data_IF_491155073260
#
_entry.id   IF_491155073260
#
_cell.length_a   1.000
_cell.length_b   1.000
_cell.length_c   1.000
_cell.angle_alpha   90.00
_cell.angle_beta   90.00
_cell.angle_gamma   90.00
#
_symmetry.space_group_name_H-M   'P 1'
#
loop_
_entity.id
_entity.type
_entity.pdbx_description
1 polymer ?
#
# COMPACT_ATOMS: atom_id res chain seq x y z
N UNK A 1 12.25 -19.34 -12.27
CA UNK A 1 11.29 -19.31 -12.43
C UNK A 1 10.78 -18.44 -11.45
N UNK A 2 10.69 -18.58 -10.16
CA UNK A 2 10.13 -18.33 -9.09
C UNK A 2 10.76 -17.12 -9.08
N UNK A 3 12.03 -17.16 -8.99
CA UNK A 3 13.10 -16.14 -7.75
C UNK A 3 12.67 -15.20 -8.78
N UNK A 4 12.14 -14.91 -10.08
CA UNK A 4 11.87 -13.48 -10.63
C UNK A 4 10.25 -13.39 -9.87
N UNK A 5 9.35 -13.94 -9.82
CA UNK A 5 8.25 -13.73 -9.48
C UNK A 5 8.50 -12.80 -8.14
N UNK A 6 8.85 -13.30 -6.96
CA UNK A 6 9.15 -13.07 -6.04
C UNK A 6 10.57 -11.51 -6.10
N UNK A 7 11.36 -11.81 -6.97
CA UNK A 7 11.75 -10.37 -7.08
C UNK A 7 10.63 -8.85 -7.68
N UNK A 8 9.62 -9.51 -8.48
CA UNK A 8 8.45 -8.44 -9.00
C UNK A 8 8.40 -8.21 -7.81
N UNK A 9 7.40 -9.25 -7.17
CA UNK A 9 6.47 -9.04 -5.85
C UNK A 9 7.12 -8.17 -4.65
N UNK A 10 8.64 -8.02 -4.39
CA UNK A 10 9.71 -7.42 -3.76
C UNK A 10 9.23 -5.84 -4.41
N UNK A 11 9.35 -5.74 -5.65
CA UNK A 11 9.81 -4.34 -6.64
C UNK A 11 8.05 -3.37 -6.42
N UNK A 12 7.24 -4.64 -6.65
CA UNK A 12 5.69 -3.88 -6.11
C UNK A 12 5.56 -3.29 -5.11
N UNK A 13 5.60 -4.36 -4.23
CA UNK A 13 5.48 -3.74 -2.76
C UNK A 13 6.03 -2.57 -2.17
N UNK A 14 7.77 -2.35 -2.61
CA UNK A 14 8.33 -1.40 -2.39
C UNK A 14 7.80 -0.23 -2.93
N UNK A 15 7.46 -0.32 -4.27
CA UNK A 15 6.68 0.78 -5.27
C UNK A 15 5.22 1.17 -4.71
N UNK A 16 4.66 0.15 -3.61
CA UNK A 16 3.26 0.60 -2.87
C UNK A 16 3.81 1.07 -1.51
N UNK A 17 4.95 1.40 -1.33
CA UNK A 17 5.15 2.16 -0.28
C UNK A 17 5.84 3.35 -0.38
N UNK A 18 6.71 3.32 -1.06
CA UNK A 18 7.17 4.89 -1.53
C UNK A 18 7.17 5.30 -3.54
N UNK A 19 7.36 6.37 -3.56
CA UNK A 19 7.90 5.89 -5.65
C UNK A 19 8.88 6.57 -5.39
N UNK A 20 9.17 7.82 -5.01
CA UNK A 20 10.64 8.73 -5.51
C UNK A 20 11.70 8.00 -4.74
N UNK A 21 12.36 7.15 -3.77
CA UNK A 21 13.15 6.52 -2.67
C UNK A 21 13.08 5.40 -3.91
N UNK A 22 12.48 4.94 -3.95
CA UNK A 22 12.56 3.05 -4.86
C UNK A 22 13.24 3.76 -5.91
N UNK A 23 12.41 4.10 -7.10
CA UNK A 23 12.78 4.95 -8.56
C UNK A 23 14.05 5.61 -8.68
N UNK A 24 14.24 6.27 -7.57
CA UNK A 24 15.85 6.81 -7.43
C UNK A 24 16.56 5.56 -7.09
N UNK A 25 16.44 4.69 -6.80
CA UNK A 25 17.71 3.64 -6.32
C UNK A 25 17.76 3.22 -7.58
N UNK A 26 16.78 2.22 -8.26
CA UNK A 26 16.67 1.49 -9.39
C UNK A 26 17.33 2.45 -10.30
N UNK A 27 16.96 3.46 -10.42
CA UNK A 27 17.45 4.46 -11.22
C UNK A 27 19.07 4.61 -11.42
N UNK A 28 19.72 4.84 -10.16
CA UNK A 28 21.11 4.58 -9.61
C UNK A 28 21.76 3.52 -10.20
N UNK A 29 21.40 2.36 -10.00
CA UNK A 29 22.14 1.18 -10.05
C UNK A 29 21.41 1.03 -11.59
N UNK A 30 20.49 0.87 -11.90
CA UNK A 30 19.99 0.17 -13.07
C UNK A 30 20.08 1.57 -14.42
N UNK A 31 20.95 2.40 -14.48
CA UNK A 31 20.54 3.89 -14.92
C UNK A 31 20.27 3.54 -16.56
N UNK A 32 21.10 2.39 -17.47
CA UNK A 32 21.15 1.96 -18.64
C UNK A 32 19.63 0.87 -19.36
N UNK A 33 19.84 0.02 -18.49
CA UNK A 33 18.07 -0.61 -18.26
C UNK A 33 16.66 0.12 -18.37
N UNK A 34 16.48 0.58 -17.14
CA UNK A 34 15.75 1.50 -17.33
C UNK A 34 14.67 2.38 -18.29
N UNK A 35 16.01 3.19 -18.66
CA UNK A 35 15.73 4.09 -19.70
C UNK A 35 15.08 3.66 -20.98
N UNK A 36 15.91 2.48 -21.51
CA UNK A 36 16.01 1.48 -22.41
C UNK A 36 14.66 1.21 -22.31
N UNK A 37 14.15 0.62 -21.89
CA UNK A 37 12.86 -0.47 -21.28
C UNK A 37 11.31 0.55 -21.03
N UNK A 38 11.55 1.51 -20.56
CA UNK A 38 10.34 2.45 -20.80
C UNK A 38 10.14 3.68 -21.83
N UNK A 39 9.16 2.80 -22.24
CA UNK A 39 8.61 3.84 -23.63
C UNK A 39 8.30 5.17 -23.36
N UNK A 40 7.95 5.78 -22.12
CA UNK A 40 7.70 7.09 -21.81
C UNK A 40 8.36 7.95 -21.63
N UNK A 41 9.62 7.53 -21.00
CA UNK A 41 10.40 8.49 -21.03
C UNK A 41 12.04 7.83 -21.60
N UNK A 42 12.32 7.33 -22.63
CA UNK A 42 13.65 7.08 -23.54
C UNK A 42 13.71 8.23 -24.03
N UNK A 43 12.99 9.10 -24.52
CA UNK A 43 13.15 10.81 -24.76
C UNK A 43 13.99 11.72 -23.59
N UNK A 44 13.76 11.16 -22.47
CA UNK A 44 14.92 12.58 -21.43
C UNK A 44 16.16 11.46 -21.27
N UNK A 45 17.54 12.46 -21.16
CA UNK A 45 18.53 12.20 -21.05
C UNK A 45 18.59 12.00 -19.41
N UNK A 46 19.43 10.70 -18.96
CA UNK A 46 19.10 9.98 -17.82
C UNK A 46 19.51 10.76 -16.35
N UNK A 47 20.70 11.93 -16.98
CA UNK A 47 20.97 13.00 -16.01
C UNK A 47 19.80 13.74 -15.39
N UNK A 48 18.50 14.26 -16.21
CA UNK A 48 17.14 14.86 -15.88
C UNK A 48 16.59 13.84 -15.18
N UNK A 49 16.49 12.92 -15.56
CA UNK A 49 15.52 11.60 -14.53
C UNK A 49 16.14 11.94 -13.07
N UNK A 50 17.40 11.47 -12.98
CA UNK A 50 18.14 11.57 -11.91
C UNK A 50 17.56 12.73 -11.05
N UNK A 51 17.67 13.95 -11.50
CA UNK A 51 17.71 15.20 -10.80
C UNK A 51 16.09 15.07 -10.45
N UNK A 52 15.06 14.79 -11.43
CA UNK A 52 13.78 15.34 -10.96
C UNK A 52 13.77 14.03 -9.96
N UNK A 53 14.05 13.09 -9.90
CA UNK A 53 13.56 11.44 -8.67
C UNK A 53 13.95 12.23 -7.78
N UNK A 54 15.88 12.92 -7.75
CA UNK A 54 16.43 13.31 -6.32
C UNK A 54 15.14 14.31 -5.42
N UNK A 55 14.69 14.94 -6.79
CA UNK A 55 13.76 16.31 -6.30
C UNK A 55 12.92 15.65 -5.61
N UNK A 56 12.08 15.04 -6.09
CA UNK A 56 10.99 14.14 -5.61
C UNK A 56 11.61 13.52 -4.24
N UNK A 57 12.40 12.79 -4.23
CA UNK A 57 12.30 12.07 -3.34
C UNK A 57 13.19 12.61 -1.85
N UNK A 58 13.84 14.12 -2.08
CA UNK A 58 13.90 14.90 -1.42
C UNK A 58 12.72 15.18 -0.65
N UNK A 59 11.39 15.96 -1.80
CA UNK A 59 10.46 16.49 -1.62
C UNK A 59 9.33 15.13 -0.31
N UNK A 60 9.86 13.59 -0.93
CA UNK A 60 9.23 12.58 0.13
C UNK A 60 9.33 12.79 1.38
N UNK A 61 10.89 13.04 1.95
CA UNK A 61 11.60 13.01 2.67
C UNK A 61 11.51 14.13 3.61
N UNK A 62 11.01 15.43 3.34
CA UNK A 62 11.08 16.35 3.83
C UNK A 62 9.43 17.06 4.35
N UNK A 63 8.88 16.13 2.77
CA UNK A 63 7.04 16.26 3.13
C UNK A 63 6.73 15.26 4.42
N UNK A 64 7.37 14.35 4.66
CA UNK A 64 6.49 13.66 5.46
C UNK A 64 7.16 13.90 6.86
N UNK A 65 7.72 14.96 6.61
CA UNK A 65 8.13 15.91 8.88
C UNK A 65 6.84 16.30 9.16
N UNK A 66 5.79 16.63 8.06
CA UNK A 66 4.37 17.95 8.62
C UNK A 66 3.72 16.90 8.20
N UNK A 67 2.42 17.10 9.01
CA UNK A 67 1.61 15.93 9.05
C UNK A 67 0.07 16.65 7.62
N UNK A 68 0.86 17.93 7.16
CA UNK A 68 -0.10 18.43 6.28
C UNK A 68 0.56 17.94 5.16
N UNK A 69 1.58 17.88 5.14
CA UNK A 69 2.89 17.24 3.80
C UNK A 69 2.50 15.73 3.48
N UNK A 70 2.30 15.33 4.70
CA UNK A 70 2.33 13.92 4.88
C UNK A 70 0.57 13.36 3.87
N UNK A 71 -0.12 14.04 4.21
CA UNK A 71 -1.76 14.10 3.59
C UNK A 71 -1.71 14.14 2.55
N UNK A 72 -1.11 15.16 1.53
CA UNK A 72 -1.32 15.48 0.13
C UNK A 72 -0.23 14.43 -0.45
N UNK A 73 0.85 14.25 0.21
CA UNK A 73 1.68 13.21 0.13
C UNK A 73 1.25 11.61 -0.36
N UNK A 74 0.67 11.08 0.40
CA UNK A 74 -0.28 10.26 0.61
C UNK A 74 -1.35 9.93 -0.46
N UNK A 75 -1.94 10.78 -0.89
CA UNK A 75 -2.99 10.86 -2.22
C UNK A 75 -1.93 10.92 -3.35
N UNK A 76 -1.32 11.62 -3.50
CA UNK A 76 -0.40 11.91 -4.40
C UNK A 76 0.21 10.38 -4.91
N UNK A 77 1.24 10.10 -3.83
CA UNK A 77 1.20 8.53 -3.75
C UNK A 77 0.56 7.49 -4.60
N UNK A 78 -0.70 7.79 -3.57
CA UNK A 78 -2.08 6.56 -3.82
C UNK A 78 -2.23 6.52 -5.30
N UNK A 79 -2.66 7.88 -5.91
CA UNK A 79 -2.87 7.90 -7.56
C UNK A 79 -1.66 7.14 -8.58
N UNK A 80 -0.29 7.56 -7.94
CA UNK A 80 0.67 7.27 -9.17
C UNK A 80 1.53 5.97 -8.03
N UNK A 81 0.90 5.43 -7.48
CA UNK A 81 1.94 4.08 -7.20
C UNK A 81 1.62 2.81 -7.75
N UNK A 82 0.43 2.95 -8.58
CA UNK A 82 0.11 1.79 -9.75
C UNK A 82 1.16 1.85 -11.24
N UNK A 83 1.60 3.26 -11.25
CA UNK A 83 2.85 3.60 -12.36
C UNK A 83 4.28 3.15 -11.86
N UNK A 84 4.68 3.55 -10.29
CA UNK A 84 5.56 3.17 -9.56
C UNK A 84 5.47 1.81 -9.84
N UNK A 85 4.78 1.05 -9.31
CA UNK A 85 4.64 -0.38 -9.56
C UNK A 85 4.72 -1.42 -10.96
N UNK A 86 4.27 -0.52 -11.98
CA UNK A 86 4.68 -1.23 -13.26
C UNK A 86 6.04 -0.94 -13.90
N UNK A 87 6.64 0.04 -13.47
CA UNK A 87 8.02 0.05 -13.81
C UNK A 87 9.18 -0.53 -12.76
N UNK A 88 8.78 -0.17 -11.61
CA UNK A 88 9.27 -0.96 -10.91
C UNK A 88 9.54 -2.65 -11.20
N UNK A 89 8.33 -3.84 -11.44
CA UNK A 89 8.22 -4.67 -11.82
C UNK A 89 8.50 -5.06 -13.36
N UNK A 90 8.64 -4.35 -14.55
CA UNK A 90 9.19 -4.84 -15.51
C UNK A 90 10.05 -4.48 -15.73
N UNK A 91 10.89 -3.92 -14.86
CA UNK A 91 12.60 -3.50 -15.02
C UNK A 91 13.14 -5.16 -14.25
N UNK A 92 12.27 -5.30 -12.76
CA UNK A 92 12.68 -6.58 -11.75
C UNK A 92 13.00 -7.45 -12.73
N UNK A 93 11.20 -7.81 -13.37
CA UNK A 93 11.59 -9.20 -14.85
C UNK A 93 12.28 -8.71 -15.77
N UNK A 94 13.07 -7.45 -16.20
CA UNK A 94 13.82 -7.89 -17.36
C UNK A 94 15.46 -8.10 -16.80
N UNK A 95 15.55 -7.63 -15.97
CA UNK A 95 16.88 -7.40 -15.15
C UNK A 95 16.92 -9.24 -14.23
N UNK A 96 16.01 -9.84 -14.24
CA UNK A 96 16.24 -11.07 -13.62
C UNK A 96 16.22 -12.03 -14.89
N UNK A 97 15.52 -11.57 -16.24
CA UNK A 97 15.43 -12.05 -17.27
C UNK A 97 14.23 -13.55 -16.89
N UNK A 98 13.44 -12.92 -16.58
CA UNK A 98 12.16 -13.62 -16.61
C UNK A 98 11.66 -14.14 -17.38
N UNK A 99 11.40 -15.68 -18.31
CA UNK A 99 11.14 -16.28 -18.98
C UNK A 99 9.64 -15.86 -19.32
N UNK A 100 8.68 -15.32 -18.81
CA UNK A 100 7.60 -15.01 -18.75
C UNK A 100 7.72 -13.78 -19.82
N UNK A 101 7.32 -13.81 -20.92
CA UNK A 101 7.14 -12.85 -22.14
C UNK A 101 6.11 -11.96 -22.30
N UNK A 102 4.65 -12.61 -21.63
CA UNK A 102 4.28 -10.95 -21.49
C UNK A 102 4.64 -10.25 -20.22
N UNK A 103 5.16 -9.13 -20.38
CA UNK A 103 5.97 -7.99 -19.72
C UNK A 103 5.00 -7.18 -19.57
N UNK A 104 3.76 -7.02 -19.97
CA UNK A 104 2.54 -6.39 -19.30
C UNK A 104 1.49 -6.77 -18.44
N UNK A 105 1.97 -7.99 -18.46
CA UNK A 105 0.78 -8.50 -17.28
C UNK A 105 1.92 -8.61 -16.27
N UNK A 106 3.27 -8.64 -15.93
CA UNK A 106 3.85 -8.69 -15.07
C UNK A 106 3.66 -6.89 -14.32
N UNK A 107 3.87 -5.87 -15.20
CA UNK A 107 3.44 -4.77 -15.06
C UNK A 107 2.44 -4.60 -14.24
N UNK A 108 1.26 -4.96 -15.17
CA UNK A 108 0.02 -4.47 -14.51
C UNK A 108 -0.08 -5.11 -13.00
N UNK A 109 0.10 -6.14 -12.72
CA UNK A 109 0.09 -7.23 -11.74
C UNK A 109 1.01 -6.21 -10.87
N UNK A 110 2.16 -6.05 -10.79
CA UNK A 110 2.67 -4.94 -10.01
C UNK A 110 2.75 -3.76 -9.90
N UNK A 111 1.97 -3.34 -10.56
CA UNK A 111 0.77 -1.96 -10.18
C UNK A 111 -0.37 -2.01 -9.77
N UNK A 112 -0.93 -3.21 -9.43
CA UNK A 112 -2.38 -3.62 -8.68
C UNK A 112 -1.72 -3.88 -7.38
N UNK A 113 -0.79 -4.73 -7.68
CA UNK A 113 -0.26 -5.10 -5.90
C UNK A 113 0.34 -3.67 -4.95
N UNK A 114 1.26 -3.17 -5.97
CA UNK A 114 1.50 -1.49 -5.15
C UNK A 114 0.39 -0.62 -4.91
N UNK A 115 -0.74 -0.20 -5.57
CA UNK A 115 -2.19 0.20 -5.66
C UNK A 115 -2.79 -0.61 -4.12
N UNK A 116 -3.11 -1.87 -4.18
CA UNK A 116 -3.75 -2.27 -3.04
C UNK A 116 -2.63 -2.03 -1.94
N UNK A 117 -1.68 -2.25 -1.75
CA UNK A 117 -0.63 -2.04 -0.49
C UNK A 117 -0.64 -0.74 -0.36
N UNK A 118 -1.06 0.54 -1.40
CA UNK A 118 -0.77 1.32 -0.68
C UNK A 118 -1.99 2.37 -0.43
N UNK A 119 -3.27 1.35 -0.70
CA UNK A 119 -4.69 1.88 -0.13
C UNK A 119 -4.64 1.34 0.85
N UNK A 120 -4.16 0.24 1.66
CA UNK A 120 -4.21 -0.10 2.97
C UNK A 120 -3.59 0.27 3.60
N UNK A 121 -2.33 0.95 3.38
CA UNK A 121 -1.46 1.99 4.56
C UNK A 121 -1.96 3.14 4.64
N UNK A 122 -2.78 3.48 3.31
CA UNK A 122 -3.21 4.71 3.68
C UNK A 122 -4.82 5.10 4.24
N UNK A 123 -6.05 3.97 4.06
CA UNK A 123 -6.75 4.26 5.32
C UNK A 123 -6.02 3.31 6.49
N UNK A 124 -4.94 2.94 6.81
CA UNK A 124 -4.27 2.82 8.18
C UNK A 124 -4.21 4.14 8.91
N UNK A 125 -3.68 5.16 7.80
CA UNK A 125 -3.32 6.43 8.37
C UNK A 125 -4.53 7.23 8.78
N UNK A 126 -5.69 6.70 7.93
CA UNK A 126 -6.70 7.92 8.04
C UNK A 126 -7.51 7.39 8.94
N UNK A 127 -7.38 6.45 9.68
CA UNK A 127 -8.17 5.66 11.02
C UNK A 127 -7.30 6.15 11.92
N UNK A 128 -5.67 5.95 11.78
CA UNK A 128 -4.85 6.13 13.12
C UNK A 128 -4.89 7.95 13.51
N UNK A 129 -5.57 8.58 12.42
CA UNK A 129 -5.39 9.86 12.76
C UNK A 129 -4.22 10.80 12.89
N UNK A 130 -3.25 9.99 11.99
CA UNK A 130 -1.59 10.58 12.58
C UNK A 130 -0.87 9.77 12.89
N UNK A 131 -0.34 8.80 12.11
CA UNK A 131 1.14 8.12 11.97
C UNK A 131 1.92 8.69 12.88
N UNK A 132 2.92 7.92 14.02
CA UNK A 132 4.18 8.70 14.95
C UNK A 132 4.94 8.86 13.52
N UNK A 133 5.77 10.05 13.43
CA UNK A 133 7.09 10.11 12.72
C UNK A 133 7.88 9.24 12.20
N UNK A 134 8.07 8.39 13.37
CA UNK A 134 8.83 7.39 13.46
C UNK A 134 8.37 5.98 12.49
N UNK A 135 7.75 6.16 12.27
CA UNK A 135 6.73 5.15 10.88
C UNK A 135 7.12 5.79 9.35
N UNK A 136 7.44 7.07 9.10
CA UNK A 136 7.80 7.23 8.00
C UNK A 136 9.17 6.54 7.79
N UNK A 137 9.89 6.88 8.61
CA UNK A 137 11.58 6.30 9.15
C UNK A 137 11.64 4.78 8.31
N UNK A 138 10.70 4.16 9.24
CA UNK A 138 10.56 2.48 9.09
C UNK A 138 10.08 2.30 7.55
N UNK A 139 9.06 2.83 7.10
CA UNK A 139 8.44 2.74 5.68
C UNK A 139 9.69 3.26 4.89
N UNK A 140 10.81 4.25 5.10
CA UNK A 140 11.87 4.40 4.15
C UNK A 140 12.96 3.30 3.75
N UNK A 141 13.10 3.22 4.91
CA UNK A 141 14.08 1.61 5.27
C UNK A 141 13.36 0.74 4.47
N UNK A 142 12.50 0.40 4.94
CA UNK A 142 11.58 -1.34 4.75
C UNK A 142 11.67 -0.76 3.28
N UNK A 143 11.49 0.36 2.38
CA UNK A 143 11.51 0.18 0.87
C UNK A 143 12.52 0.44 0.57
N UNK A 144 13.59 0.97 0.62
CA UNK A 144 14.98 0.63 0.29
C UNK A 144 15.54 -0.60 0.67
N UNK A 145 15.29 -1.01 1.37
CA UNK A 145 16.12 -2.83 1.75
C UNK A 145 14.98 -3.88 0.49
N UNK A 146 13.37 -3.64 0.39
CA UNK A 146 12.83 -4.57 -0.33
C UNK A 146 13.26 -3.73 -1.95
N UNK A 147 13.53 -2.73 -2.03
CA UNK A 147 14.25 -2.67 -3.37
C UNK A 147 15.41 -3.34 -3.71
N UNK A 148 16.46 -3.47 -2.84
CA UNK A 148 17.75 -3.55 -2.90
C UNK A 148 17.73 -5.62 -2.54
N UNK A 149 16.78 -5.96 -1.99
CA UNK A 149 16.68 -7.28 -1.97
C UNK A 149 16.04 -8.16 -3.66
N UNK A 150 14.84 -6.78 -3.69
CA UNK A 150 14.44 -7.61 -5.20
C UNK A 150 15.68 -7.76 -6.31
N UNK A 151 16.01 -7.11 -6.47
CA UNK A 151 17.70 -7.15 -7.28
C UNK A 151 18.91 -8.39 -7.07
N UNK A 152 18.69 -8.13 -5.53
CA UNK A 152 20.16 -9.08 -4.72
C UNK A 152 20.39 -10.37 -4.38
N UNK A 153 19.03 -10.08 -3.85
CA UNK A 153 18.63 -11.18 -3.07
C UNK A 153 16.79 -11.44 -2.86
N UNK A 154 16.54 -12.07 -4.44
CA UNK A 154 14.68 -11.64 -4.56
C UNK A 154 14.08 -12.93 -3.37
N UNK A 155 14.97 -13.77 -2.87
CA UNK A 155 13.86 -14.97 -2.20
C UNK A 155 13.45 -14.04 -0.62
N UNK A 156 14.90 -13.10 -0.19
CA UNK A 156 14.59 -12.65 1.03
C UNK A 156 13.94 -11.54 0.77
N UNK A 157 13.42 -10.67 -0.48
CA UNK A 157 12.82 -9.70 -0.29
C UNK A 157 11.08 -10.06 -0.77
N UNK A 158 11.36 -11.03 -1.32
CA UNK A 158 9.69 -11.44 -1.84
C UNK A 158 9.02 -11.93 -0.65
N UNK A 159 9.74 -12.71 0.40
CA UNK A 159 9.24 -13.29 1.78
C UNK A 159 8.84 -12.17 2.40
N UNK A 160 9.68 -10.79 2.55
CA UNK A 160 9.09 -9.84 3.02
C UNK A 160 8.03 -9.62 2.76
N UNK A 161 7.80 -8.91 1.45
CA UNK A 161 6.74 -8.39 0.37
C UNK A 161 5.63 -9.37 0.89
N UNK A 162 5.38 -10.67 0.50
CA UNK A 162 4.52 -11.59 1.43
C UNK A 162 4.11 -11.62 2.51
N UNK A 163 4.76 -11.26 3.52
CA UNK A 163 4.81 -11.08 4.86
C UNK A 163 3.77 -9.41 4.92
N UNK A 164 4.68 -8.60 4.41
CA UNK A 164 3.52 -7.30 4.28
C UNK A 164 2.30 -7.49 3.51
N UNK A 165 2.48 -7.74 2.48
CA UNK A 165 0.95 -8.34 1.68
C UNK A 165 0.32 -9.01 2.53
N UNK A 166 0.27 -10.01 3.84
CA UNK A 166 -0.47 -10.58 4.26
C UNK A 166 -1.23 -9.41 5.40
N UNK A 167 -0.30 -9.15 5.99
CA UNK A 167 -0.28 -7.71 7.16
C UNK A 167 -1.56 -7.33 6.62
N UNK A 168 -1.04 -6.58 5.22
CA UNK A 168 -2.02 -5.85 4.44
C UNK A 168 -3.30 -6.37 4.57
N UNK A 169 -3.66 -7.51 3.72
CA UNK A 169 -4.71 -7.90 3.53
C UNK A 169 -5.47 -8.46 4.97
N UNK A 170 -4.59 -8.61 5.97
CA UNK A 170 -5.30 -9.16 7.09
C UNK A 170 -5.99 -7.57 8.02
N UNK A 171 -5.17 -6.83 8.12
CA UNK A 171 -5.73 -5.83 8.34
C UNK A 171 -6.73 -4.74 7.23
N UNK A 172 -7.02 -5.38 5.87
CA UNK A 172 -8.41 -4.69 5.60
C UNK A 172 -9.60 -5.76 6.01
N UNK A 173 -9.48 -7.00 6.43
CA UNK A 173 -10.55 -7.82 6.50
C UNK A 173 -11.14 -7.60 7.76
N UNK A 174 -10.10 -6.52 8.81
CA UNK A 174 -10.38 -6.25 9.99
C UNK A 174 -11.40 -4.72 9.91
N UNK A 175 -11.37 -4.01 9.01
CA UNK A 175 -12.22 -3.22 8.93
C UNK A 175 -13.64 -3.67 8.09
N UNK A 176 -13.68 -4.51 7.44
CA UNK A 176 -15.09 -4.63 6.78
C UNK A 176 -15.51 -5.40 8.11
N UNK A 177 -14.97 -6.19 9.12
CA UNK A 177 -15.92 -6.91 10.25
C UNK A 177 -16.05 -5.62 11.34
N UNK A 178 -15.17 -4.11 11.39
CA UNK A 178 -15.81 -3.66 12.56
C UNK A 178 -16.55 -2.61 11.33
N UNK A 179 -17.06 -2.22 10.47
CA UNK A 179 -18.15 -2.00 9.73
C UNK A 179 -19.47 -2.78 9.79
N UNK A 180 -19.23 -3.96 9.70
CA UNK A 180 -20.53 -5.31 9.53
C UNK A 180 -21.02 -5.06 11.06
N UNK A 181 -20.25 -5.10 11.95
CA UNK A 181 -20.50 -5.13 13.31
C UNK A 181 -21.71 -3.45 13.41
N UNK A 182 -20.83 -2.36 13.09
CA UNK A 182 -21.32 -1.10 13.40
C UNK A 182 -22.73 -1.08 12.71
N UNK A 183 -23.24 -1.48 11.83
CA UNK A 183 -24.31 -1.69 10.93
C UNK A 183 -25.72 -2.76 11.39
N UNK A 184 -25.34 -3.51 12.67
CA UNK A 184 -26.73 -4.16 13.37
C UNK A 184 -27.80 -3.14 14.15
N UNK A 185 -28.54 -2.88 13.30
CA UNK A 185 -29.29 -2.11 14.44
C UNK A 185 -30.04 -2.76 15.29
N UNK A 186 -29.90 -2.75 16.44
CA UNK A 186 -30.29 -3.49 17.57
C UNK A 186 -31.59 -3.29 17.21
N UNK A 187 -32.36 -4.42 16.98
CA UNK A 187 -34.19 -4.50 17.15
C UNK A 187 -34.66 -3.53 18.43
N UNK A 188 -35.29 -2.33 18.09
CA UNK A 188 -36.18 -1.82 19.63
C UNK A 188 -36.63 -3.32 20.95
N UNK A 189 -35.56 -3.23 21.48
CA UNK A 189 -35.92 -4.68 22.27
C UNK A 189 -37.86 -3.33 22.80
N UNK A 190 -39.01 -4.03 22.41
CA UNK A 190 -40.13 -3.87 22.99
C UNK A 190 -40.04 -4.00 24.20
N UNK A 191 -40.72 -3.00 24.82
CA UNK A 191 -41.27 -2.77 26.77
C UNK A 191 -41.81 -3.71 27.42
N UNK A 192 -41.28 -4.45 28.34
CA UNK A 192 -42.68 -5.36 28.90
C UNK A 192 -43.95 -4.73 29.15
N UNK A 193 -44.78 -5.80 28.20
CA UNK A 193 -45.79 -5.17 28.27
C UNK A 193 -46.27 -5.29 29.65
N UNK A 194 -46.55 -4.33 30.29
CA UNK A 194 -47.02 -4.32 31.89
C UNK A 194 -48.70 -4.67 32.09
N UNK A 195 -48.63 -5.75 32.36
CA UNK A 195 -50.36 -6.39 32.98
C UNK A 195 -50.83 -5.53 33.57
N UNK A 196 -51.27 -4.30 32.87
CA UNK A 196 -52.03 -3.83 33.83
C UNK A 196 -54.15 -4.47 33.44
N UNK A 197 -53.79 -5.44 34.24
CA UNK A 197 -55.63 -5.58 34.72
C UNK A 197 -55.70 -6.31 36.13
N UNK A 198 -55.63 -5.34 37.21
CA UNK A 198 -56.06 -5.32 38.58
C UNK A 198 -56.98 -4.42 39.34
N UNK A 199 -58.11 -4.39 38.65
CA UNK A 199 -59.09 -3.72 38.94
C UNK A 199 -60.06 -4.17 40.23
N UNK A 200 -60.09 -3.48 41.26
CA UNK A 200 -60.55 -4.56 42.59
C UNK A 200 -61.85 -5.66 42.62
N UNK A 201 -62.00 -6.53 43.15
CA UNK A 201 -63.21 -7.66 43.36
C UNK A 201 -63.54 -6.73 44.72
N UNK A 202 -64.80 -6.16 44.49
CA UNK A 202 -65.80 -5.76 45.73
C UNK A 202 -66.15 -6.71 46.66
N UNK A 203 -65.27 -7.02 47.74
CA UNK A 203 -65.87 -7.37 49.22
C UNK A 203 -67.29 -6.32 49.82
N UNK A 204 -68.35 -7.02 49.51
CA UNK A 204 -69.41 -6.74 50.18
C UNK A 204 -69.17 -7.67 51.47
N UNK A 205 -69.26 -7.13 52.41
CA UNK A 205 -69.79 -7.97 53.77
C UNK A 205 -70.24 -7.11 54.96
N UNK A 206 -71.47 -6.79 55.61
CA UNK A 206 -72.02 -6.24 56.87
C UNK A 206 -72.41 -5.25 56.74
#
# INVERSE_FOLDING_TARGET
MIIGFLAVLSASVAAGMRIGLPLLVILLLYRDQLVANLPLIGWLPPQVLVSIFTTWALFELFGSKQLLGQRILQVVELVFSPFAGIILSVTAAQVLAVEFRPLWVVGALGGLIAFVFKLVLTGWFFRLRGLPIWWSFVEDILCVALVLFAFRSPQEGGIIAMILLWLAMRSSTEWKRYYDEGRSPKPPSDPPIENFDQEPENEGDG
#
